data_IF_079201973185
#
_entry.id   IF_079201973185
#
_cell.length_a   1.000
_cell.length_b   1.000
_cell.length_c   1.000
_cell.angle_alpha   90.00
_cell.angle_beta   90.00
_cell.angle_gamma   90.00
#
_symmetry.space_group_name_H-M   'P 1'
#
loop_
_entity.id
_entity.type
_entity.pdbx_description
1 polymer ?
#
# COMPACT_ATOMS: atom_id res chain seq x y z
N UNK A 1 18.19 -23.71 3.32
CA UNK A 1 16.49 -24.09 3.18
C UNK A 1 15.84 -24.77 2.32
N UNK A 2 15.51 -25.95 2.76
CA UNK A 2 14.72 -27.14 2.27
C UNK A 2 13.47 -27.36 1.57
N UNK A 3 13.69 -27.28 0.69
CA UNK A 3 12.07 -26.87 -0.22
C UNK A 3 11.06 -27.87 0.19
N UNK A 4 11.44 -28.48 0.81
CA UNK A 4 10.96 -29.81 1.54
C UNK A 4 10.83 -30.04 2.74
N UNK A 5 10.67 -29.28 3.79
CA UNK A 5 10.39 -29.28 5.27
C UNK A 5 9.43 -28.50 5.78
N UNK A 6 7.91 -29.19 5.92
CA UNK A 6 6.75 -28.32 6.14
C UNK A 6 6.75 -27.54 7.00
N UNK A 7 8.06 -27.17 8.10
CA UNK A 7 8.43 -26.76 9.26
C UNK A 7 9.18 -24.93 9.21
N UNK A 8 9.71 -25.26 8.06
CA UNK A 8 10.53 -23.66 7.70
C UNK A 8 9.24 -22.51 6.98
N UNK A 9 8.19 -23.32 6.54
CA UNK A 9 7.31 -22.30 6.36
C UNK A 9 6.26 -21.72 7.44
N UNK A 10 6.82 -21.76 8.90
CA UNK A 10 6.20 -21.14 9.82
C UNK A 10 6.85 -19.87 10.31
N UNK A 11 6.17 -18.86 9.23
CA UNK A 11 6.88 -17.34 10.03
C UNK A 11 6.28 -17.31 11.36
N UNK A 12 7.68 -16.77 12.55
CA UNK A 12 7.70 -16.47 14.21
C UNK A 12 6.50 -15.64 13.88
N UNK A 13 5.45 -15.96 15.20
CA UNK A 13 4.27 -14.96 15.64
C UNK A 13 4.82 -13.50 16.02
N UNK A 14 6.13 -13.29 16.17
CA UNK A 14 6.46 -11.82 16.31
C UNK A 14 7.09 -11.41 15.21
N UNK A 15 7.39 -12.13 13.98
CA UNK A 15 6.98 -11.59 12.30
C UNK A 15 5.55 -11.24 11.89
N UNK A 16 4.88 -12.01 12.51
CA UNK A 16 3.00 -11.79 11.96
C UNK A 16 2.99 -10.17 12.68
N UNK A 17 3.42 -10.06 13.71
CA UNK A 17 2.91 -9.15 14.98
C UNK A 17 3.23 -7.87 14.41
N UNK A 18 4.78 -7.96 13.52
CA UNK A 18 5.55 -7.02 13.52
C UNK A 18 5.35 -6.49 11.89
N UNK A 19 4.32 -7.50 10.91
CA UNK A 19 3.68 -7.06 10.02
C UNK A 19 2.95 -6.71 10.21
N UNK A 20 1.81 -7.25 10.99
CA UNK A 20 0.14 -6.76 10.97
C UNK A 20 0.21 -5.32 11.53
N UNK A 21 1.66 -4.88 12.61
CA UNK A 21 1.50 -3.30 13.22
C UNK A 21 1.92 -2.62 12.03
N UNK A 22 3.13 -2.96 10.99
CA UNK A 22 2.95 -2.27 9.77
C UNK A 22 1.98 -1.88 8.95
N UNK A 23 1.17 -3.00 9.02
CA UNK A 23 0.17 -2.60 7.78
C UNK A 23 -1.02 -2.05 8.23
N UNK A 24 -1.14 -2.42 9.93
CA UNK A 24 -1.86 -0.71 10.17
C UNK A 24 -1.33 0.45 10.18
N UNK A 25 -0.45 0.68 10.63
CA UNK A 25 0.20 1.92 10.46
C UNK A 25 0.04 2.79 9.07
N UNK A 26 0.15 1.84 8.08
CA UNK A 26 0.07 1.61 6.84
C UNK A 26 -1.67 2.43 6.22
N UNK A 27 -2.64 1.39 6.92
CA UNK A 27 -3.87 1.55 6.64
C UNK A 27 -4.43 2.88 7.02
N UNK A 28 -3.77 3.22 8.15
CA UNK A 28 -4.01 4.36 9.29
C UNK A 28 -3.89 5.16 8.33
N UNK A 29 -2.45 5.97 7.73
CA UNK A 29 -1.44 6.78 7.30
C UNK A 29 -2.71 7.06 6.05
N UNK A 30 -3.07 5.74 5.07
CA UNK A 30 -3.99 6.01 3.96
C UNK A 30 -5.36 6.46 3.86
N UNK A 31 -5.71 5.81 5.21
CA UNK A 31 -7.25 6.28 5.26
C UNK A 31 -7.47 7.57 5.57
N UNK A 32 -6.37 7.98 6.83
CA UNK A 32 -6.21 9.16 7.36
C UNK A 32 -6.02 10.64 6.22
N UNK A 33 -5.14 10.25 5.19
CA UNK A 33 -4.91 11.32 4.11
C UNK A 33 -5.72 10.87 3.57
N UNK A 34 -6.52 10.15 2.99
CA UNK A 34 -8.16 10.38 2.12
C UNK A 34 -9.15 11.31 2.67
N UNK A 35 -9.71 10.96 4.14
CA UNK A 35 -10.44 12.35 4.60
C UNK A 35 -9.64 13.22 4.80
N UNK A 36 -8.63 13.64 5.32
CA UNK A 36 -8.03 14.57 5.40
C UNK A 36 -8.07 15.65 3.88
N UNK A 37 -7.31 14.93 2.94
CA UNK A 37 -7.79 15.51 1.47
C UNK A 37 -9.27 16.40 1.16
N UNK A 38 -10.18 15.10 1.64
CA UNK A 38 -11.35 15.22 1.31
C UNK A 38 -12.09 16.47 2.15
N UNK A 39 -11.29 16.78 3.49
CA UNK A 39 -11.70 17.32 4.53
C UNK A 39 -11.32 18.79 3.84
N UNK A 40 -10.04 19.01 3.77
CA UNK A 40 -8.96 20.15 2.75
C UNK A 40 -10.03 20.91 1.92
N UNK A 41 -10.42 20.14 0.72
CA UNK A 41 -11.08 20.15 -0.64
C UNK A 41 -12.25 21.07 -0.44
N UNK A 42 -13.07 20.58 0.81
CA UNK A 42 -14.16 20.71 1.19
C UNK A 42 -14.79 21.95 1.82
N UNK A 43 -13.84 22.37 2.99
CA UNK A 43 -13.66 23.22 3.98
C UNK A 43 -12.60 24.39 3.94
N UNK A 44 -11.92 24.10 3.44
CA UNK A 44 -10.96 25.21 2.80
C UNK A 44 -10.67 25.77 1.20
N UNK A 45 -10.94 25.00 1.06
CA UNK A 45 -10.69 25.19 -0.93
C UNK A 45 -12.65 25.93 -1.40
N UNK A 46 -13.38 25.38 -0.27
CA UNK A 46 -14.74 25.65 -0.60
C UNK A 46 -15.29 24.24 -2.20
N UNK A 47 -14.85 23.47 -2.35
CA UNK A 47 -15.18 22.74 -3.64
C UNK A 47 -16.23 22.20 -3.54
N UNK A 48 -16.98 21.59 -4.55
CA UNK A 48 -18.15 20.78 -4.48
C UNK A 48 -17.41 19.51 -4.23
N UNK A 49 -17.99 18.32 -3.13
CA UNK A 49 -17.64 17.35 -2.50
C UNK A 49 -16.99 16.37 -4.07
N UNK A 50 -17.86 16.30 -5.31
CA UNK A 50 -18.37 15.76 -6.15
C UNK A 50 -16.61 15.92 -7.03
N UNK A 51 -16.05 16.96 -7.00
CA UNK A 51 -14.73 17.16 -7.24
C UNK A 51 -13.65 16.98 -7.01
N UNK A 52 -14.24 16.79 -5.20
CA UNK A 52 -12.61 16.23 -4.37
C UNK A 52 -12.54 14.19 -4.28
N UNK A 53 -14.59 14.00 -4.62
CA UNK A 53 -14.25 12.47 -5.33
C UNK A 53 -13.91 12.10 -6.18
N UNK A 54 -13.64 13.16 -7.66
CA UNK A 54 -13.43 12.77 -8.99
C UNK A 54 -11.70 12.45 -8.32
N UNK A 55 -11.29 13.79 -7.95
CA UNK A 55 -9.73 13.94 -7.39
C UNK A 55 -8.99 12.65 -6.72
N UNK A 56 -10.13 12.06 -5.99
CA UNK A 56 -9.39 10.90 -5.34
C UNK A 56 -9.68 9.68 -6.16
N UNK A 57 -10.73 9.87 -7.01
CA UNK A 57 -11.16 8.04 -8.12
C UNK A 57 -9.28 8.63 -9.01
N UNK A 58 -9.72 9.64 -9.37
CA UNK A 58 -8.29 9.74 -10.76
C UNK A 58 -7.03 9.56 -9.70
N UNK A 59 -6.78 9.68 -8.63
CA UNK A 59 -5.71 8.93 -7.67
C UNK A 59 -5.82 7.59 -7.42
N UNK A 60 -6.82 6.85 -7.21
CA UNK A 60 -6.54 5.55 -7.11
C UNK A 60 -6.54 4.64 -8.52
N UNK A 61 -6.95 5.50 -9.87
CA UNK A 61 -7.17 5.13 -11.38
C UNK A 61 -5.51 4.64 -11.67
N UNK A 62 -4.36 5.94 -10.88
CA UNK A 62 -3.33 6.28 -11.54
C UNK A 62 -2.53 5.09 -10.66
N UNK A 63 -2.54 4.97 -9.25
CA UNK A 63 -2.26 3.67 -8.76
C UNK A 63 -2.60 2.79 -8.64
N UNK A 64 -3.40 2.25 -9.43
CA UNK A 64 -3.88 0.71 -9.87
C UNK A 64 -3.37 0.66 -11.39
N UNK A 65 -2.88 1.59 -12.20
CA UNK A 65 -1.66 1.78 -12.96
C UNK A 65 -0.29 1.25 -12.40
N UNK A 66 0.05 2.00 -11.43
CA UNK A 66 1.31 1.94 -11.26
C UNK A 66 1.91 0.89 -10.30
N UNK A 67 0.93 0.21 -9.71
CA UNK A 67 1.19 -0.62 -8.80
C UNK A 67 1.44 -2.31 -10.02
N UNK A 68 1.01 -2.32 -11.00
CA UNK A 68 1.26 -3.07 -11.32
C UNK A 68 2.58 -3.37 -12.41
N UNK A 69 2.50 -2.03 -12.44
CA UNK A 69 4.02 -1.47 -13.00
C UNK A 69 5.30 -1.42 -12.03
N UNK A 70 5.11 -1.27 -10.76
CA UNK A 70 6.05 -1.34 -9.88
C UNK A 70 6.16 -2.87 -9.38
N UNK A 71 5.27 -3.39 -9.04
CA UNK A 71 5.00 -4.85 -9.25
C UNK A 71 6.05 -5.79 -10.02
N UNK A 72 5.72 -5.83 -11.49
CA UNK A 72 6.39 -6.19 -12.38
C UNK A 72 8.01 -5.44 -12.89
N UNK A 73 8.39 -4.03 -12.40
CA UNK A 73 9.32 -3.92 -11.91
C UNK A 73 10.10 -4.36 -10.45
N UNK A 74 10.14 -4.89 -9.45
CA UNK A 74 9.84 -5.05 -8.66
C UNK A 74 10.36 -6.56 -9.08
N UNK A 75 9.63 -7.42 -9.83
CA UNK A 75 9.82 -8.81 -9.95
C UNK A 75 11.16 -8.90 -11.18
N UNK A 76 11.28 -7.86 -11.90
CA UNK A 76 12.41 -7.80 -12.96
C UNK A 76 13.82 -6.99 -12.28
N UNK A 77 13.56 -6.75 -11.30
CA UNK A 77 14.65 -6.09 -10.71
C UNK A 77 15.42 -7.41 -9.78
N UNK A 78 16.49 -7.87 -10.77
CA UNK A 78 17.09 -8.73 -10.25
C UNK A 78 18.76 -8.23 -9.62
N UNK A 79 18.56 -7.77 -7.94
CA UNK A 79 19.62 -7.30 -7.80
C UNK A 79 20.47 -9.00 -7.09
N UNK A 80 21.75 -8.47 -6.99
CA UNK A 80 23.04 -9.68 -6.96
C UNK A 80 22.88 -10.23 -5.55
N UNK A 81 22.13 -9.52 -4.68
CA UNK A 81 22.00 -9.83 -3.23
C UNK A 81 20.85 -10.40 -2.32
N UNK A 82 20.10 -11.38 -3.80
CA UNK A 82 19.45 -12.46 -3.61
C UNK A 82 17.52 -12.08 -3.85
N UNK A 83 17.28 -13.43 -4.26
CA UNK A 83 15.87 -13.39 -4.54
C UNK A 83 15.08 -13.95 -3.02
N UNK A 84 13.88 -13.62 -2.63
CA UNK A 84 13.32 -14.11 -2.02
C UNK A 84 13.08 -15.70 -1.59
#
# INVERSE_FOLDING_TARGET
MDPHNPNDRIVPFSSKLAFGVGQFAEGLKNTGFGLFILFYYNQVLELPGALAGAALFIALLFDAITAPLAGSLSDKWQSRLGRR
#
